data_IF_426380446519
#
_entry.id   IF_426380446519
#
_cell.length_a   1.000
_cell.length_b   1.000
_cell.length_c   1.000
_cell.angle_alpha   90.00
_cell.angle_beta   90.00
_cell.angle_gamma   90.00
#
_symmetry.space_group_name_H-M   'P 1'
#
loop_
_entity.id
_entity.type
_entity.pdbx_description
1 polymer ?
#
# COMPACT_ATOMS: atom_id res chain seq x y z
N UNK A 1 -17.62 10.64 14.56
CA UNK A 1 -16.91 9.31 13.95
C UNK A 1 -15.51 10.06 13.97
N UNK A 2 -14.08 8.75 13.96
CA UNK A 2 -12.97 9.13 13.55
C UNK A 2 -12.77 9.25 12.54
N UNK A 3 -13.71 9.37 11.08
CA UNK A 3 -13.59 9.46 9.76
C UNK A 3 -13.82 11.34 9.87
N UNK A 4 -15.03 12.02 10.30
CA UNK A 4 -15.02 12.96 10.28
C UNK A 4 -14.14 13.83 11.31
N UNK A 5 -13.24 13.34 11.84
CA UNK A 5 -12.13 14.04 13.07
C UNK A 5 -11.04 14.29 12.38
N UNK A 6 -10.57 12.99 11.40
CA UNK A 6 -9.69 13.30 10.55
C UNK A 6 -9.94 14.20 9.03
N UNK A 7 -10.62 14.25 8.56
CA UNK A 7 -10.97 14.98 7.24
C UNK A 7 -11.42 16.28 8.37
N UNK A 8 -11.82 17.22 9.63
CA UNK A 8 -11.81 18.30 9.68
C UNK A 8 -10.26 18.79 10.15
N UNK A 9 -9.45 17.63 10.97
CA UNK A 9 -8.25 17.81 11.65
C UNK A 9 -7.13 17.84 10.08
N UNK A 10 -7.01 17.62 9.20
CA UNK A 10 -6.82 17.57 7.83
C UNK A 10 -6.77 18.63 7.09
N UNK A 11 -7.81 19.34 7.42
CA UNK A 11 -8.25 20.14 6.21
C UNK A 11 -7.75 21.42 7.41
N UNK A 12 -7.19 21.23 7.71
CA UNK A 12 -6.25 22.51 8.59
C UNK A 12 -4.66 22.52 8.60
N UNK A 13 -4.15 21.55 7.70
CA UNK A 13 -3.15 21.22 6.93
C UNK A 13 -2.04 20.89 8.44
N UNK A 14 -2.73 20.12 9.23
CA UNK A 14 -1.95 19.32 10.44
C UNK A 14 -1.58 18.24 10.39
N UNK A 15 -0.47 17.45 10.69
CA UNK A 15 -0.32 16.14 10.26
C UNK A 15 -1.25 15.42 11.34
N UNK A 16 -2.02 14.39 10.35
CA UNK A 16 -3.10 13.92 10.78
C UNK A 16 -2.74 12.05 10.44
N UNK A 17 -3.01 11.24 11.55
CA UNK A 17 -2.96 9.83 11.90
C UNK A 17 -4.13 9.24 12.16
N UNK A 18 -4.51 8.23 11.47
CA UNK A 18 -5.71 7.27 12.32
C UNK A 18 -5.35 6.09 12.01
N UNK A 19 -5.22 5.10 13.12
CA UNK A 19 -5.30 3.70 12.48
C UNK A 19 -6.42 2.95 12.81
N UNK A 20 -6.68 1.54 12.82
CA UNK A 20 -7.76 0.69 12.52
C UNK A 20 -7.09 -0.61 11.86
N UNK A 21 -8.48 -1.63 12.29
CA UNK A 21 -8.11 -2.99 11.31
C UNK A 21 -9.54 -3.63 10.62
N UNK A 22 -8.92 -4.39 9.50
CA UNK A 22 -9.97 -4.51 8.60
C UNK A 22 -11.31 -3.63 8.44
N UNK A 23 -12.56 -4.87 9.72
CA UNK A 23 -13.65 -4.23 9.75
C UNK A 23 -13.97 -2.71 10.17
N UNK A 24 -12.83 -1.85 10.93
CA UNK A 24 -12.86 -0.59 11.42
C UNK A 24 -12.48 0.40 9.84
N UNK A 25 -11.24 -0.24 9.15
CA UNK A 25 -10.87 0.70 8.28
C UNK A 25 -12.25 0.37 7.03
N UNK A 26 -12.96 -0.33 7.17
CA UNK A 26 -14.27 -0.57 6.10
C UNK A 26 -15.12 0.48 6.69
N UNK A 27 -15.22 0.48 7.60
CA UNK A 27 -16.43 2.03 8.13
C UNK A 27 -15.54 3.59 7.85
N UNK A 28 -14.15 3.38 7.86
CA UNK A 28 -13.88 4.50 7.04
C UNK A 28 -13.86 4.71 5.96
N UNK A 29 -14.21 3.80 5.29
CA UNK A 29 -14.07 3.94 3.25
C UNK A 29 -14.77 4.86 2.86
N UNK A 30 -16.05 5.21 3.52
CA UNK A 30 -16.45 6.67 2.35
C UNK A 30 -15.75 7.54 2.90
N UNK A 31 -14.89 7.92 4.07
CA UNK A 31 -14.25 8.96 4.37
C UNK A 31 -13.10 9.36 3.60
N UNK A 32 -12.21 8.29 2.90
CA UNK A 32 -11.45 8.10 1.96
C UNK A 32 -11.40 9.00 0.71
N UNK A 33 -12.93 8.20 0.08
CA UNK A 33 -13.16 8.95 -0.82
C UNK A 33 -13.56 10.54 -0.80
N UNK A 34 -13.94 10.63 0.19
CA UNK A 34 -14.03 12.02 0.46
C UNK A 34 -12.76 13.15 0.93
N UNK A 35 -11.85 12.29 1.56
CA UNK A 35 -10.51 13.20 1.94
C UNK A 35 -9.71 12.81 0.42
N UNK A 36 -9.93 12.20 -0.41
CA UNK A 36 -9.25 11.73 -1.61
C UNK A 36 -9.64 13.58 -2.59
N UNK A 37 -11.77 13.55 -2.50
CA UNK A 37 -11.90 14.31 -3.38
C UNK A 37 -11.60 15.75 -2.71
N UNK A 38 -11.65 15.40 -1.83
CA UNK A 38 -11.41 17.22 -1.00
C UNK A 38 -9.55 17.54 -1.35
N UNK A 39 -8.84 16.47 -1.80
CA UNK A 39 -7.36 16.72 -1.64
C UNK A 39 -6.83 16.84 -0.25
N UNK A 40 -7.45 15.94 0.84
CA UNK A 40 -6.55 16.59 2.00
C UNK A 40 -5.25 15.13 2.11
N UNK A 41 -4.27 15.61 3.04
CA UNK A 41 -3.40 15.24 3.33
C UNK A 41 -3.82 14.34 4.39
N UNK A 42 -3.51 13.04 4.80
CA UNK A 42 -3.50 12.26 6.00
C UNK A 42 -3.40 10.61 6.02
N UNK A 43 -2.72 10.44 7.06
CA UNK A 43 -2.17 8.66 7.07
C UNK A 43 -3.10 8.13 7.63
N UNK A 44 -2.90 6.85 7.09
CA UNK A 44 -3.90 5.27 7.90
C UNK A 44 -3.62 4.35 7.93
N UNK A 45 -3.38 3.96 8.78
CA UNK A 45 -2.44 2.59 9.07
C UNK A 45 -3.59 1.61 9.45
N UNK A 46 -3.69 0.89 8.66
CA UNK A 46 -4.48 -1.00 8.69
C UNK A 46 -3.88 -2.00 9.53
N UNK A 47 -4.13 -2.66 10.15
CA UNK A 47 -3.09 -3.50 10.89
C UNK A 47 -4.12 -4.51 10.26
N UNK A 48 -4.42 -5.22 9.22
CA UNK A 48 -5.01 -6.64 8.67
C UNK A 48 -5.21 -7.55 9.60
N UNK A 49 -6.30 -7.83 9.64
CA UNK A 49 -6.86 -9.62 9.90
C UNK A 49 -7.45 -10.25 9.48
N UNK A 50 -7.68 -11.79 9.50
CA UNK A 50 -8.38 -12.86 9.03
C UNK A 50 -9.85 -12.00 8.92
N UNK A 51 -10.56 -11.99 7.73
CA UNK A 51 -11.62 -11.75 7.49
C UNK A 51 -12.33 -13.32 6.73
N UNK A 52 -13.73 -13.17 6.05
CA UNK A 52 -14.80 -11.99 6.26
C UNK A 52 -15.65 -11.61 7.50
N UNK A 53 -16.05 -10.35 7.44
CA UNK A 53 -16.72 -9.68 8.47
C UNK A 53 -16.34 -9.59 10.20
N UNK A 54 -16.69 -10.27 11.05
CA UNK A 54 -15.64 -9.65 12.13
C UNK A 54 -14.14 -10.65 12.17
N UNK A 55 -14.49 -11.82 11.57
CA UNK A 55 -13.36 -12.82 11.43
C UNK A 55 -12.49 -12.86 12.87
N UNK A 56 -11.34 -13.03 12.45
CA UNK A 56 -10.27 -13.27 13.38
C UNK A 56 -9.10 -12.31 13.94
N UNK A 57 -8.63 -12.43 14.71
CA UNK A 57 -7.41 -11.18 15.61
C UNK A 57 -6.11 -11.76 15.22
N UNK A 58 -5.77 -12.80 13.62
CA UNK A 58 -5.14 -13.13 13.30
C UNK A 58 -4.77 -12.78 11.91
N UNK A 59 -3.04 -12.16 11.60
CA UNK A 59 -2.43 -11.46 10.35
C UNK A 59 -3.61 -12.29 9.78
N UNK A 60 -3.50 -11.49 8.27
CA UNK A 60 -4.28 -11.52 6.89
C UNK A 60 -3.20 -10.65 6.22
N UNK A 61 -3.76 -10.73 4.84
CA UNK A 61 -3.42 -10.01 3.65
C UNK A 61 -4.92 -9.49 2.91
N UNK A 62 -5.86 -9.94 3.06
CA UNK A 62 -7.11 -10.05 2.37
C UNK A 62 -7.94 -8.92 2.62
N UNK A 63 -7.24 -7.58 2.74
CA UNK A 63 -7.57 -6.45 2.67
C UNK A 63 -7.07 -5.45 1.38
N UNK A 64 -5.86 -6.37 0.62
CA UNK A 64 -5.12 -5.85 -1.08
C UNK A 64 -6.25 -5.30 -1.79
N UNK A 65 -7.17 -6.34 -2.22
CA UNK A 65 -8.04 -4.72 -3.06
C UNK A 65 -8.92 -3.56 -2.20
N UNK A 66 -9.09 -3.78 -1.20
CA UNK A 66 -9.93 -2.71 -0.57
C UNK A 66 -8.79 -1.57 -0.34
N UNK A 67 -7.52 -1.48 -0.15
CA UNK A 67 -6.52 -0.49 -0.42
C UNK A 67 -6.09 -0.16 -1.29
N UNK A 68 -5.72 -0.89 -2.53
CA UNK A 68 -5.23 -0.47 -3.86
C UNK A 68 -6.49 -0.50 -5.00
N UNK A 69 -7.65 -1.04 -4.90
CA UNK A 69 -8.71 -1.06 -5.83
C UNK A 69 -9.91 -0.21 -5.91
N UNK A 70 -10.18 0.54 -4.90
CA UNK A 70 -10.63 1.35 -4.31
C UNK A 70 -12.06 1.09 -3.39
N UNK A 71 -11.63 0.96 -1.65
CA UNK A 71 -12.84 0.68 -1.03
C UNK A 71 -13.39 1.83 -0.62
N UNK A 72 -13.75 2.34 -1.81
CA UNK A 72 -15.08 3.25 -1.90
C UNK A 72 -15.21 3.63 -3.05
N UNK A 73 -16.26 4.79 -3.15
CA UNK A 73 -16.72 5.23 -4.57
C UNK A 73 -15.76 6.40 -5.30
N UNK A 74 -15.80 6.53 -6.32
CA UNK A 74 -15.14 7.18 -6.82
C UNK A 74 -13.77 6.81 -7.78
N UNK A 75 -13.04 8.31 -8.73
CA UNK A 75 -11.79 7.69 -9.40
C UNK A 75 -10.50 7.85 -9.02
N UNK A 76 -10.73 7.38 -7.52
CA UNK A 76 -9.70 7.69 -6.51
C UNK A 76 -8.73 6.73 -6.11
N UNK A 77 -7.19 6.70 -5.76
CA UNK A 77 -6.15 5.94 -5.09
C UNK A 77 -5.93 6.72 -3.93
N UNK A 78 -5.37 5.67 -3.12
CA UNK A 78 -4.72 5.82 -1.72
C UNK A 78 -2.95 5.50 -2.32
N UNK A 79 -2.07 5.94 -1.80
CA UNK A 79 -0.66 5.51 -2.13
C UNK A 79 -0.65 4.64 -0.95
N UNK A 80 -0.44 3.06 -1.10
CA UNK A 80 -0.08 1.93 -0.30
C UNK A 80 0.98 1.62 -0.42
N UNK A 81 1.72 1.45 1.38
CA UNK A 81 3.14 1.27 2.00
C UNK A 81 2.79 -0.40 2.81
N UNK A 82 3.67 -1.63 2.22
CA UNK A 82 3.20 -2.37 3.08
C UNK A 82 4.91 -2.85 3.50
N UNK A 83 5.01 -2.47 4.74
CA UNK A 83 6.27 -2.35 5.45
C UNK A 83 6.42 -4.40 6.01
N UNK A 84 7.33 -4.51 5.77
CA UNK A 84 8.05 -5.67 6.09
C UNK A 84 9.04 -6.29 7.60
N UNK A 85 8.80 -4.74 8.03
CA UNK A 85 9.98 -5.31 9.81
C UNK A 85 9.18 -4.05 10.66
N UNK A 86 9.54 -3.90 11.76
CA UNK A 86 9.19 -3.28 12.36
C UNK A 86 9.97 -2.12 12.27
N UNK A 87 11.10 -1.56 12.24
CA UNK A 87 11.28 -0.88 11.63
C UNK A 87 10.91 0.16 10.19
N UNK A 88 10.40 -0.63 9.37
CA UNK A 88 9.95 0.06 8.11
C UNK A 88 8.57 0.71 8.59
N UNK A 89 7.81 -0.35 9.68
CA UNK A 89 6.71 0.19 10.08
C UNK A 89 6.85 1.23 10.80
N UNK A 90 8.08 1.96 11.20
CA UNK A 90 8.01 3.04 12.49
C UNK A 90 8.61 3.83 10.80
N UNK A 91 9.50 3.71 9.94
CA UNK A 91 9.83 5.04 8.85
C UNK A 91 8.97 5.08 8.22
N UNK A 92 8.27 4.22 7.73
CA UNK A 92 6.82 4.41 7.16
C UNK A 92 5.91 5.49 7.21
N UNK A 93 5.75 5.51 8.89
CA UNK A 93 5.23 6.95 9.07
C UNK A 93 5.11 8.07 8.65
N UNK A 94 7.15 8.17 8.84
CA UNK A 94 7.62 9.32 7.94
C UNK A 94 7.86 9.74 6.61
N UNK A 95 7.84 8.59 5.71
CA UNK A 95 7.30 8.55 4.31
C UNK A 95 6.09 8.84 3.76
N UNK A 96 5.15 8.53 4.66
CA UNK A 96 3.71 8.47 4.31
C UNK A 96 3.43 9.86 4.80
N UNK A 97 3.77 10.37 5.62
CA UNK A 97 3.25 12.16 5.86
C UNK A 97 4.20 12.90 4.44
N UNK A 98 5.72 12.59 4.58
CA UNK A 98 5.90 13.31 3.21
C UNK A 98 4.96 13.21 1.95
N UNK A 99 4.63 12.15 1.45
CA UNK A 99 3.91 11.76 0.46
C UNK A 99 2.53 12.04 0.42
N UNK A 100 1.86 11.86 1.73
CA UNK A 100 0.68 12.58 1.58
C UNK A 100 0.56 14.20 1.48
N UNK A 101 1.21 14.76 2.41
CA UNK A 101 1.75 16.51 1.77
C UNK A 101 2.14 16.82 0.02
N UNK A 102 3.07 15.88 -0.03
CA UNK A 102 3.74 16.34 -1.11
C UNK A 102 2.52 16.17 -2.55
N UNK A 103 1.75 14.95 -2.17
CA UNK A 103 0.41 14.59 -3.33
C UNK A 103 -1.06 15.13 -3.19
N UNK A 104 -1.06 16.15 -2.01
CA UNK A 104 -2.51 16.25 -1.16
C UNK A 104 -3.29 15.07 -1.80
N UNK A 105 -2.80 14.15 -0.79
CA UNK A 105 -3.52 12.84 -1.13
C UNK A 105 -3.71 11.60 0.27
N UNK A 106 -4.48 10.95 0.40
CA UNK A 106 -4.57 10.03 1.41
C UNK A 106 -3.17 8.95 1.37
N UNK A 107 -2.30 8.44 2.39
CA UNK A 107 -1.57 7.50 1.88
C UNK A 107 -1.94 6.39 3.20
N UNK A 108 -2.11 4.92 3.13
CA UNK A 108 -2.15 3.98 3.68
C UNK A 108 -1.00 3.04 4.13
N UNK A 109 -0.46 2.88 5.24
CA UNK A 109 0.21 1.71 5.49
C UNK A 109 -0.64 0.37 5.60
N UNK A 110 -0.16 -0.67 5.03
CA UNK A 110 -0.92 -1.72 5.07
C UNK A 110 -0.08 -2.59 6.06
N UNK A 111 0.06 -3.21 6.87
CA UNK A 111 0.49 -4.28 8.01
C UNK A 111 -0.26 -4.96 8.21
N UNK A 112 0.05 -6.33 8.65
CA UNK A 112 -0.85 -7.16 9.28
C UNK A 112 -0.08 -7.20 10.90
N UNK A 113 -1.20 -8.63 11.68
CA UNK A 113 -0.45 -8.73 12.99
C UNK A 113 0.37 -9.34 13.09
N UNK A 114 1.24 -9.91 12.09
CA UNK A 114 2.25 -10.27 12.46
C UNK A 114 3.81 -9.40 12.62
N UNK A 115 3.22 -7.99 11.95
CA UNK A 115 4.82 -7.17 11.93
C UNK A 115 3.97 -6.31 13.33
N UNK A 116 2.46 -6.52 13.61
CA UNK A 116 2.38 -5.26 14.81
C UNK A 116 2.57 -6.12 15.63
N UNK A 117 2.73 -7.04 16.18
CA UNK A 117 3.01 -8.00 17.46
C UNK A 117 4.55 -8.19 17.53
N UNK A 118 5.31 -8.76 16.61
CA UNK A 118 6.53 -8.38 16.68
C UNK A 118 7.37 -7.72 17.24
N UNK A 119 8.09 -8.33 18.14
CA UNK A 119 9.52 -7.59 18.88
C UNK A 119 10.67 -7.49 17.61
N UNK A 120 11.64 -6.24 17.39
CA UNK A 120 12.59 -6.40 16.96
C UNK A 120 13.63 -4.61 17.23
N UNK A 121 14.37 -5.02 17.28
CA UNK A 121 15.59 -3.85 17.87
C UNK A 121 14.82 -2.61 16.13
N UNK A 122 14.72 -1.27 16.59
CA UNK A 122 14.34 -0.39 16.10
C UNK A 122 15.21 0.57 16.32
N UNK A 123 15.72 1.38 15.26
CA UNK A 123 16.44 2.57 15.63
C UNK A 123 15.00 4.16 15.38
N UNK A 124 15.40 4.90 16.29
CA UNK A 124 13.87 5.64 16.53
C UNK A 124 14.72 7.08 15.66
N UNK A 125 14.05 6.91 14.36
CA UNK A 125 14.50 8.90 13.99
C UNK A 125 14.42 9.90 15.12
N UNK A 126 14.84 10.67 15.04
CA UNK A 126 14.01 11.58 15.59
C UNK A 126 13.22 12.42 15.46
N UNK A 127 12.71 13.18 16.40
CA UNK A 127 10.88 13.04 16.49
C UNK A 127 11.11 14.84 15.71
N UNK A 128 10.07 15.11 14.74
CA UNK A 128 9.63 15.75 13.92
C UNK A 128 9.06 17.12 14.67
N UNK A 129 9.00 18.01 15.06
CA UNK A 129 8.58 18.86 15.70
C UNK A 129 7.05 19.49 14.98
N UNK A 130 6.31 19.52 15.77
CA UNK A 130 4.53 20.03 15.56
C UNK A 130 4.75 20.97 14.32
N UNK A 131 4.05 21.14 13.53
CA UNK A 131 3.97 22.02 12.17
C UNK A 131 3.54 23.12 13.35
N UNK A 132 4.19 24.40 13.17
CA UNK A 132 3.42 25.61 13.77
C UNK A 132 2.12 26.67 13.52
N UNK A 133 1.22 27.32 13.54
CA UNK A 133 0.69 28.12 12.42
C UNK A 133 1.08 29.00 11.42
N UNK A 134 2.60 29.81 11.76
CA UNK A 134 3.29 30.15 10.45
C UNK A 134 3.66 29.29 9.73
N UNK A 135 4.10 28.17 9.99
CA UNK A 135 4.85 27.17 8.85
C UNK A 135 3.41 26.78 8.15
N UNK A 136 2.40 26.38 8.25
CA UNK A 136 0.91 25.88 7.88
C UNK A 136 0.88 26.96 6.97
N UNK A 137 0.62 28.17 7.21
CA UNK A 137 0.69 29.73 6.38
C UNK A 137 1.68 29.80 5.56
N UNK A 138 2.70 29.45 5.78
CA UNK A 138 3.76 29.65 4.67
C UNK A 138 3.50 28.42 3.53
N UNK A 139 3.40 27.36 4.10
CA UNK A 139 3.61 26.00 3.16
C UNK A 139 2.05 26.05 2.77
N UNK A 140 0.89 26.07 2.94
CA UNK A 140 -0.35 25.62 2.89
C UNK A 140 -0.95 26.32 3.03
N UNK A 141 -0.76 27.92 2.46
CA UNK A 141 -1.79 28.97 3.21
C UNK A 141 -2.78 29.13 2.31
N UNK A 142 -2.57 28.19 1.02
CA UNK A 142 -3.35 28.15 -0.14
C UNK A 142 -4.93 27.40 -0.08
N UNK A 143 -4.56 26.24 0.44
CA UNK A 143 -5.88 25.61 0.82
C UNK A 143 -6.29 25.16 2.12
N UNK A 144 -5.29 25.40 3.46
CA UNK A 144 -5.17 24.97 4.79
C UNK A 144 -6.71 26.25 5.35
N UNK A 145 -7.17 25.74 5.96
CA UNK A 145 -8.14 26.11 6.89
C UNK A 145 -7.49 27.07 8.40
N UNK A 146 -6.76 28.02 7.65
CA UNK A 146 -6.08 28.62 8.80
C UNK A 146 -6.85 30.19 9.65
N UNK A 147 -8.07 30.33 9.26
CA UNK A 147 -8.62 31.20 9.57
C UNK A 147 -9.38 32.05 8.45
N UNK A 148 -9.79 33.30 8.45
CA UNK A 148 -9.82 34.31 7.43
C UNK A 148 -9.29 35.64 7.90
N UNK A 149 -8.48 36.18 6.47
CA UNK A 149 -7.79 37.13 6.92
C UNK A 149 -8.70 38.38 5.76
N UNK A 150 -8.10 39.48 6.29
CA UNK A 150 -9.09 40.59 5.25
C UNK A 150 -8.21 40.47 3.91
N UNK A 151 -6.99 40.19 3.86
CA UNK A 151 -6.60 40.08 2.03
C UNK A 151 -7.09 39.58 1.29
N UNK A 152 -7.79 37.91 1.98
CA UNK A 152 -7.98 36.98 0.92
C UNK A 152 -9.32 36.47 1.25
N UNK A 153 -9.95 35.48 -0.23
CA UNK A 153 -10.96 34.83 0.24
C UNK A 153 -11.46 33.75 1.22
N UNK A 154 -12.27 33.20 1.84
CA UNK A 154 -12.51 32.24 2.97
C UNK A 154 -12.06 30.94 2.44
N UNK A 155 -11.52 29.93 2.45
CA UNK A 155 -11.13 28.40 2.08
C UNK A 155 -12.39 27.62 2.37
N UNK A 156 -12.83 26.97 1.39
CA UNK A 156 -14.01 25.96 1.67
C UNK A 156 -13.08 24.27 1.15
N UNK A 157 -13.07 23.57 2.15
CA UNK A 157 -13.01 22.28 1.90
C UNK A 157 -14.03 21.58 1.71
N UNK A 158 -14.36 21.04 0.44
CA UNK A 158 -15.76 20.23 0.14
C UNK A 158 -15.37 19.24 -0.81
N UNK A 159 -15.95 17.78 -1.32
CA UNK A 159 -15.96 17.33 -2.13
C UNK A 159 -16.85 16.85 -2.76
N UNK A 160 -17.64 18.39 -2.58
CA UNK A 160 -19.40 18.40 -3.06
C UNK A 160 -19.46 19.10 -4.46
N UNK A 161 -19.62 18.71 -5.69
CA UNK A 161 -19.57 19.17 -6.70
C UNK A 161 -21.03 18.90 -7.82
N UNK A 162 -21.94 19.57 -8.46
CA UNK A 162 -23.31 19.75 -8.77
C UNK A 162 -22.93 19.39 -10.29
N UNK A 163 -21.87 20.44 -11.02
CA UNK A 163 -21.89 20.41 -12.35
C UNK A 163 -21.03 19.38 -12.52
N UNK A 164 -21.81 18.11 -13.40
CA UNK A 164 -21.20 16.82 -14.00
C UNK A 164 -19.50 17.18 -14.14
N UNK A 165 -19.58 18.60 -15.20
CA UNK A 165 -19.03 18.81 -16.17
C UNK A 165 -17.36 19.26 -14.95
N UNK A 166 -17.65 20.14 -14.13
CA UNK A 166 -16.98 20.40 -13.27
C UNK A 166 -16.54 19.23 -12.45
N UNK A 167 -17.30 18.61 -12.18
CA UNK A 167 -16.32 16.94 -11.46
C UNK A 167 -15.52 16.21 -12.74
N UNK A 168 -15.73 16.40 -13.76
CA UNK A 168 -15.14 15.51 -14.78
C UNK A 168 -13.91 16.20 -14.94
N UNK A 169 -13.91 17.82 -14.92
CA UNK A 169 -12.45 18.35 -14.96
C UNK A 169 -11.62 17.85 -13.59
N UNK A 170 -12.51 17.82 -12.52
CA UNK A 170 -11.40 17.39 -11.28
C UNK A 170 -11.04 16.37 -11.24
N UNK A 171 -11.49 15.22 -11.79
CA UNK A 171 -11.31 14.15 -12.33
C UNK A 171 -10.39 13.87 -13.01
N UNK A 172 -9.97 14.75 -13.79
CA UNK A 172 -9.09 14.51 -14.91
C UNK A 172 -7.77 15.31 -14.27
N UNK A 173 -7.52 15.96 -13.15
CA UNK A 173 -6.43 16.67 -12.19
C UNK A 173 -6.22 15.74 -11.44
N UNK A 174 -7.30 14.51 -10.75
CA UNK A 174 -6.45 12.95 -10.07
C UNK A 174 -6.05 12.54 -10.87
N UNK A 175 -6.24 11.93 -11.95
CA UNK A 175 -5.68 11.41 -12.96
C UNK A 175 -4.79 11.71 -13.11
N UNK A 176 -4.21 12.92 -13.61
CA UNK A 176 -2.85 13.74 -13.63
C UNK A 176 -2.44 13.12 -12.59
N UNK A 177 -2.47 13.82 -11.42
CA UNK A 177 -1.83 13.43 -9.84
C UNK A 177 -1.47 11.98 -9.67
N UNK A 178 -2.42 10.86 -10.26
CA UNK A 178 -1.70 9.60 -9.90
C UNK A 178 -0.91 9.13 -10.84
N UNK A 179 -1.07 9.56 -12.32
CA UNK A 179 -0.10 9.30 -13.26
C UNK A 179 1.29 9.31 -12.66
N UNK A 180 1.66 10.62 -12.30
CA UNK A 180 2.79 11.35 -11.44
C UNK A 180 3.29 10.18 -10.87
N UNK A 181 2.20 9.95 -9.69
CA UNK A 181 2.58 8.86 -8.34
C UNK A 181 2.87 7.86 -8.93
N UNK A 182 2.22 7.20 -10.07
CA UNK A 182 2.96 5.95 -10.54
C UNK A 182 4.25 5.73 -11.49
N UNK A 183 4.69 7.12 -11.81
CA UNK A 183 5.58 7.66 -12.21
C UNK A 183 7.07 7.56 -11.46
N UNK A 184 6.85 8.36 -9.86
CA UNK A 184 7.70 8.41 -9.29
C UNK A 184 7.54 8.10 -7.99
N UNK A 185 7.29 7.13 -7.49
CA UNK A 185 6.75 6.35 -6.12
C UNK A 185 6.67 5.33 -5.92
N UNK A 186 6.88 4.36 -7.24
CA UNK A 186 7.06 3.27 -7.32
C UNK A 186 8.43 2.49 -6.28
N UNK A 187 7.85 1.78 -5.12
CA UNK A 187 9.06 1.07 -4.59
C UNK A 187 8.68 -0.20 -4.71
N UNK A 188 10.26 -0.95 -4.74
CA UNK A 188 10.61 -2.50 -4.42
C UNK A 188 11.45 -2.60 -3.90
N UNK A 189 11.69 -3.93 -3.60
CA UNK A 189 12.84 -5.10 -3.34
C UNK A 189 13.48 -5.82 -4.15
N UNK A 190 14.56 -6.30 -5.33
CA UNK A 190 14.78 -7.53 -5.87
C UNK A 190 15.73 -8.29 -4.50
N UNK A 191 15.64 -10.10 -4.52
CA UNK A 191 16.20 -10.38 -4.07
C UNK A 191 16.57 -11.77 -4.70
N UNK A 192 18.00 -11.65 -5.00
CA UNK A 192 18.32 -12.89 -5.90
C UNK A 192 17.68 -13.36 -7.37
N UNK A 193 16.86 -12.03 -7.86
CA UNK A 193 16.85 -11.68 -9.21
C UNK A 193 17.72 -12.02 -10.46
N UNK A 194 18.85 -11.79 -10.46
CA UNK A 194 19.55 -11.65 -11.74
C UNK A 194 19.81 -12.67 -12.31
N UNK A 195 20.15 -13.71 -11.90
CA UNK A 195 19.50 -15.12 -12.64
C UNK A 195 19.50 -16.35 -12.33
N UNK A 196 17.70 -15.31 -11.71
CA UNK A 196 16.81 -16.27 -11.41
C UNK A 196 15.83 -17.15 -12.57
N UNK A 197 15.86 -18.30 -12.43
CA UNK A 197 14.61 -18.92 -13.35
C UNK A 197 13.18 -18.64 -12.98
N UNK A 198 12.83 -18.70 -11.93
CA UNK A 198 11.45 -18.72 -10.78
C UNK A 198 11.54 -17.37 -9.95
N UNK A 199 10.80 -16.27 -10.32
CA UNK A 199 10.20 -15.53 -8.79
C UNK A 199 9.20 -15.57 -8.22
N UNK A 200 9.53 -15.75 -6.89
CA UNK A 200 8.06 -15.43 -6.10
C UNK A 200 8.06 -13.78 -5.90
N UNK A 201 6.92 -13.74 -5.73
CA UNK A 201 6.15 -11.94 -5.74
C UNK A 201 5.52 -11.91 -4.23
N UNK A 202 6.24 -11.65 -2.93
CA UNK A 202 5.42 -11.26 -2.10
C UNK A 202 5.18 -10.24 -1.32
N UNK A 203 4.47 -9.45 -0.48
CA UNK A 203 4.67 -8.31 0.29
C UNK A 203 4.15 -8.43 2.06
N UNK A 204 4.60 -7.79 2.30
CA UNK A 204 4.40 -7.67 4.32
C UNK A 204 5.40 -8.84 4.83
N UNK A 205 4.65 -9.21 5.55
CA UNK A 205 5.11 -10.56 6.04
C UNK A 205 5.19 -11.57 5.25
N UNK A 206 4.51 -11.79 4.64
CA UNK A 206 4.69 -13.11 3.27
C UNK A 206 5.97 -12.81 2.81
N UNK A 207 6.43 -11.85 2.50
CA UNK A 207 7.92 -11.97 1.82
C UNK A 207 8.52 -12.07 2.10
N UNK A 208 9.11 -11.84 4.11
CA UNK A 208 9.94 -12.29 5.07
C UNK A 208 9.74 -13.69 5.16
N UNK A 209 9.01 -14.31 4.82
CA UNK A 209 8.95 -15.73 5.22
C UNK A 209 9.35 -16.17 3.74
N UNK A 210 8.35 -15.50 2.42
CA UNK A 210 9.51 -16.29 0.85
C UNK A 210 11.09 -15.99 1.02
N UNK A 211 11.35 -15.09 1.74
CA UNK A 211 13.10 -15.09 1.95
C UNK A 211 13.49 -16.04 2.01
N UNK A 212 13.42 -16.70 2.88
CA UNK A 212 13.70 -17.98 3.52
C UNK A 212 13.34 -18.89 2.70
N UNK A 213 12.43 -19.12 2.31
CA UNK A 213 11.79 -19.91 1.00
C UNK A 213 12.70 -19.84 -0.18
N UNK A 214 13.69 -18.65 -0.49
CA UNK A 214 14.66 -18.18 -1.49
C UNK A 214 15.57 -19.07 -1.34
N UNK A 215 16.17 -19.01 0.00
CA UNK A 215 17.60 -19.07 0.49
C UNK A 215 17.57 -20.64 0.67
N UNK A 216 16.16 -21.26 0.73
CA UNK A 216 16.22 -23.12 1.03
C UNK A 216 16.29 -23.73 -0.55
N UNK A 217 15.25 -22.68 -1.54
CA UNK A 217 15.57 -23.30 -2.88
C UNK A 217 16.76 -22.82 -3.61
N UNK A 218 17.75 -22.18 -3.16
CA UNK A 218 18.49 -21.83 -3.49
C UNK A 218 20.11 -22.70 -3.24
N UNK A 219 20.19 -23.32 -1.63
CA UNK A 219 20.47 -24.51 -1.28
C UNK A 219 20.17 -25.63 -2.01
N UNK A 220 19.19 -26.05 -2.59
CA UNK A 220 18.76 -27.33 -2.99
C UNK A 220 19.13 -27.05 -4.63
N UNK A 221 19.86 -26.23 -5.52
CA UNK A 221 19.99 -26.35 -6.58
C UNK A 221 19.13 -25.30 -7.62
N UNK A 222 17.82 -24.49 -7.23
CA UNK A 222 17.24 -24.09 -8.07
C UNK A 222 17.47 -22.55 -7.89
N UNK A 223 17.16 -22.14 -9.34
CA UNK A 223 17.38 -20.62 -9.30
C UNK A 223 16.03 -19.83 -9.29
N UNK A 224 15.68 -19.42 -8.02
CA UNK A 224 14.65 -18.76 -7.82
C UNK A 224 15.21 -17.18 -7.03
N UNK A 225 14.31 -16.19 -7.42
CA UNK A 225 14.42 -14.98 -6.89
C UNK A 225 13.20 -14.13 -6.21
N UNK A 226 13.29 -13.46 -5.44
CA UNK A 226 12.08 -12.77 -4.83
C UNK A 226 11.64 -11.27 -5.06
N UNK A 227 10.33 -10.80 -5.96
CA UNK A 227 10.33 -9.63 -5.93
C UNK A 227 9.22 -9.20 -4.91
N UNK A 228 9.65 -8.02 -4.06
CA UNK A 228 9.07 -7.29 -2.79
C UNK A 228 8.33 -6.26 -3.40
N UNK A 229 7.32 -6.27 -3.67
CA UNK A 229 6.46 -4.68 -3.32
C UNK A 229 6.52 -4.04 -2.13
N UNK A 230 7.21 -3.08 -2.26
CA UNK A 230 6.81 -1.90 -0.98
C UNK A 230 5.57 -0.84 -1.04
N UNK A 231 5.44 -0.26 -2.78
CA UNK A 231 4.59 0.00 -2.53
C UNK A 231 3.94 -0.32 -3.32
N UNK A 232 2.14 -0.79 -2.64
CA UNK A 232 1.13 -2.00 -3.52
C UNK A 232 0.17 -0.92 -4.76
N UNK A 233 0.56 0.48 -4.07
CA UNK A 233 -0.13 1.50 -4.96
C UNK A 233 0.51 2.33 -4.82
N UNK A 234 1.65 3.04 -5.97
CA UNK A 234 1.85 2.76 -7.24
C UNK A 234 2.18 0.88 -6.90
N UNK A 235 1.63 -0.10 -8.13
CA UNK A 235 2.44 -1.47 -7.79
C UNK A 235 3.46 -1.75 -9.00
N UNK A 236 4.76 -2.47 -8.64
CA UNK A 236 5.75 -2.55 -9.43
C UNK A 236 5.92 -2.97 -10.55
N UNK A 237 4.83 -2.69 -11.63
CA UNK A 237 4.44 -3.78 -12.58
C UNK A 237 5.88 -4.09 -13.70
N UNK A 238 6.80 -2.98 -13.85
CA UNK A 238 7.54 -2.14 -14.41
C UNK A 238 8.79 -3.81 -14.20
N UNK A 239 8.73 -4.05 -13.35
CA UNK A 239 10.57 -4.63 -12.64
C UNK A 239 9.52 -6.40 -13.46
N UNK A 240 8.70 -6.52 -12.66
CA UNK A 240 7.91 -7.71 -13.55
C UNK A 240 7.73 -8.32 -14.64
N UNK A 241 7.23 -7.34 -15.17
CA UNK A 241 7.17 -7.08 -16.92
C UNK A 241 8.91 -7.61 -18.02
N UNK A 242 10.05 -6.66 -17.17
CA UNK A 242 11.43 -6.86 -17.28
C UNK A 242 11.73 -7.98 -17.25
N UNK A 243 11.54 -8.83 -15.91
CA UNK A 243 11.49 -10.05 -15.84
C UNK A 243 11.01 -11.68 -16.45
N UNK A 244 9.95 -10.91 -16.76
CA UNK A 244 9.35 -12.17 -17.62
C UNK A 244 10.14 -11.76 -18.92
N UNK A 245 9.91 -10.25 -19.74
CA UNK A 245 10.96 -10.06 -21.32
C UNK A 245 11.84 -10.94 -20.85
N UNK A 246 12.90 -10.91 -20.16
CA UNK A 246 14.04 -11.72 -19.74
C UNK A 246 13.95 -13.12 -19.95
N UNK A 247 13.22 -13.98 -19.61
CA UNK A 247 12.92 -15.12 -20.10
C UNK A 247 12.66 -15.84 -18.78
N UNK A 248 12.29 -15.10 -17.57
CA UNK A 248 12.03 -15.39 -16.36
C UNK A 248 11.01 -17.21 -16.82
N UNK A 249 11.03 -18.28 -15.97
CA UNK A 249 10.14 -19.62 -16.62
C UNK A 249 8.94 -19.34 -16.01
N UNK A 250 8.79 -18.66 -15.06
CA UNK A 250 7.48 -18.38 -13.92
C UNK A 250 7.27 -17.46 -13.36
N UNK A 251 6.34 -17.07 -12.46
CA UNK A 251 6.29 -16.21 -11.18
C UNK A 251 5.01 -17.49 -9.94
N UNK A 252 5.18 -17.14 -8.72
CA UNK A 252 4.85 -17.46 -7.65
C UNK A 252 4.06 -16.41 -6.68
N UNK A 253 3.09 -15.35 -7.18
CA UNK A 253 2.49 -14.73 -6.03
C UNK A 253 2.16 -15.35 -4.47
N UNK A 254 2.30 -15.12 -3.36
CA UNK A 254 2.44 -15.77 -1.98
C UNK A 254 1.75 -14.84 -1.41
N UNK A 255 0.84 -15.01 -1.11
CA UNK A 255 0.02 -13.90 -0.13
C UNK A 255 -0.85 -14.78 0.73
N UNK A 256 -1.63 -14.05 2.00
CA UNK A 256 -1.98 -14.59 3.24
C UNK A 256 -3.54 -14.07 3.09
N UNK A 257 -3.77 -14.59 1.90
CA UNK A 257 -5.33 -14.88 1.65
C UNK A 257 -5.23 -15.27 0.22
N UNK A 258 -6.61 -15.76 -0.56
CA UNK A 258 -7.31 -16.10 -1.60
C UNK A 258 -6.41 -15.79 -3.27
N UNK A 259 -6.08 -15.01 -3.47
CA UNK A 259 -5.34 -14.49 -4.13
C UNK A 259 -5.97 -13.11 -4.81
N UNK A 260 -5.13 -11.99 -4.44
CA UNK A 260 -5.56 -10.89 -4.32
C UNK A 260 -4.52 -9.98 -5.51
N UNK A 261 -3.65 -9.74 -4.53
CA UNK A 261 -1.83 -9.34 -5.45
C UNK A 261 -1.45 -9.90 -6.63
N UNK A 262 -1.90 -10.86 -7.25
CA UNK A 262 -1.80 -12.08 -8.07
C UNK A 262 -2.68 -11.54 -9.54
N UNK A 263 -3.62 -10.98 -8.96
CA UNK A 263 -4.09 -10.35 -10.00
C UNK A 263 -3.34 -8.80 -10.71
N UNK A 264 -2.63 -8.36 -9.83
CA UNK A 264 -1.42 -7.55 -10.65
C UNK A 264 -0.62 -8.06 -11.49
N UNK A 265 -0.09 -8.97 -10.48
CA UNK A 265 1.59 -10.03 -11.01
C UNK A 265 1.17 -10.04 -12.42
N UNK A 266 -0.21 -10.89 -12.74
CA UNK A 266 -0.40 -11.20 -13.79
C UNK A 266 -0.76 -10.35 -15.40
N UNK A 267 -1.36 -8.88 -14.66
CA UNK A 267 -1.76 -7.67 -15.21
C UNK A 267 0.21 -7.22 -15.82
N UNK A 268 0.93 -7.23 -14.95
CA UNK A 268 1.92 -7.04 -15.12
C UNK A 268 3.59 -7.96 -16.13
N UNK A 269 3.11 -9.47 -15.80
CA UNK A 269 3.59 -10.08 -16.58
C UNK A 269 3.02 -10.31 -17.88
N UNK A 270 1.34 -10.11 -18.12
CA UNK A 270 0.94 -9.73 -19.48
C UNK A 270 1.30 -10.99 -20.33
N UNK A 271 0.48 -12.20 -19.46
CA UNK A 271 1.11 -13.24 -20.70
C UNK A 271 2.55 -13.81 -20.83
N UNK A 272 3.75 -13.36 -20.71
CA UNK A 272 5.09 -13.62 -20.93
C UNK A 272 5.06 -14.75 -20.21
N UNK A 273 5.30 -15.08 -18.84
CA UNK A 273 5.21 -16.11 -18.39
C UNK A 273 3.81 -16.29 -17.63
N UNK A 274 4.20 -18.11 -17.32
CA UNK A 274 2.95 -18.53 -16.23
C UNK A 274 3.32 -17.55 -14.70
N UNK A 275 1.83 -17.01 -14.29
CA UNK A 275 1.23 -16.91 -12.94
C UNK A 275 0.78 -17.52 -12.21
N UNK A 276 1.57 -18.13 -11.19
CA UNK A 276 0.53 -18.96 -9.84
C UNK A 276 0.22 -18.31 -9.24
N UNK A 277 -0.35 -18.60 -8.12
CA UNK A 277 -0.92 -18.34 -6.76
C UNK A 277 -0.62 -19.29 -5.58
N UNK A 278 -0.02 -19.13 -4.01
CA UNK A 278 -0.20 -19.85 -3.10
C UNK A 278 -0.53 -19.03 -2.06
N UNK A 279 -1.74 -19.36 -1.25
CA UNK A 279 -2.15 -18.50 -0.32
C UNK A 279 -2.69 -19.60 1.32
N UNK A 280 -2.45 -18.73 2.50
CA UNK A 280 -3.57 -19.09 2.96
C UNK A 280 -4.41 -17.54 3.46
N UNK A 281 -5.75 -18.30 4.10
CA UNK A 281 -6.78 -17.22 4.35
C UNK A 281 -7.39 -17.39 6.13
N UNK A 282 -8.08 -16.73 6.20
CA UNK A 282 -8.49 -16.37 7.67
C UNK A 282 -7.96 -16.45 9.06
N UNK A 283 -6.47 -15.67 8.91
CA UNK A 283 -5.68 -15.83 9.97
C UNK A 283 -4.60 -17.22 9.48
N UNK A 284 -4.61 -17.80 8.73
CA UNK A 284 -3.37 -19.22 8.76
C UNK A 284 -2.20 -18.48 8.17
N UNK A 285 -1.16 -18.58 9.01
CA UNK A 285 0.23 -18.38 7.98
C UNK A 285 0.90 -19.67 7.53
N UNK A 286 1.38 -19.45 5.92
CA UNK A 286 2.35 -20.41 6.05
C UNK A 286 3.68 -20.34 6.15
N UNK A 287 4.36 -21.80 6.07
CA UNK A 287 5.70 -21.81 6.56
C UNK A 287 6.58 -21.63 5.25
N UNK A 288 7.53 -21.39 5.51
CA UNK A 288 8.60 -21.61 4.06
C UNK A 288 8.91 -22.51 3.53
N UNK A 289 8.54 -23.63 3.99
CA UNK A 289 8.70 -25.14 3.11
C UNK A 289 7.44 -25.35 2.52
N UNK A 290 5.66 -25.04 2.86
CA UNK A 290 4.84 -24.50 2.23
C UNK A 290 5.24 -24.15 1.05
N UNK A 291 5.70 -22.97 0.93
CA UNK A 291 5.86 -22.02 -0.19
C UNK A 291 6.80 -22.83 -1.16
N UNK A 292 7.69 -23.75 -0.15
CA UNK A 292 8.62 -24.21 -1.29
C UNK A 292 8.49 -25.41 -1.98
N UNK A 293 7.72 -26.38 -1.41
CA UNK A 293 6.41 -27.43 -1.63
C UNK A 293 5.68 -26.96 -2.92
N UNK A 294 4.93 -25.75 -2.54
CA UNK A 294 4.21 -25.30 -3.73
C UNK A 294 5.00 -25.19 -4.93
N UNK A 295 5.97 -24.12 -4.59
CA UNK A 295 6.97 -23.82 -5.66
C UNK A 295 7.00 -25.37 -6.94
N UNK A 296 7.94 -26.11 -6.04
CA UNK A 296 8.04 -27.81 -6.58
C UNK A 296 6.85 -28.74 -7.25
N UNK A 297 5.43 -28.02 -6.38
CA UNK A 297 4.53 -29.11 -7.20
C UNK A 297 3.68 -28.61 -8.28
N UNK A 298 4.09 -27.13 -8.44
CA UNK A 298 3.54 -26.66 -10.36
C UNK A 298 4.17 -27.52 -10.78
N UNK A 299 3.54 -28.29 -12.00
CA UNK A 299 4.10 -28.85 -12.96
C UNK A 299 4.89 -28.45 -13.90
N UNK A 300 4.23 -27.01 -13.82
CA UNK A 300 4.91 -26.43 -14.80
C UNK A 300 5.98 -25.45 -14.42
N UNK A 301 6.69 -25.83 -13.43
CA UNK A 301 8.06 -25.26 -13.30
C UNK A 301 8.92 -26.59 -12.55
N UNK A 302 8.69 -27.77 -14.01
CA UNK A 302 9.35 -28.91 -13.97
C UNK A 302 10.33 -29.05 -15.05
#
# INVERSE_FOLDING_TARGET
CIRDRVYGAASTGKRVLTSSSSPGVSLMSEGFSYIAGAELPCVVINVTRGGPGLGTIQPSQSDYFQATKGGAHGDFHLIVLAPNSVQEMHDFVFDAFDLAFKYRNPVMILSDGVIGQMMEKVVLADQRPRRTAEEIIAQDGDWALTGKTADRKEHVITSLELDPYAQERFNEKLIAKYAKIRENEVRYEEFMTEDADYIIVAFGSAARICRMTVEMAREAGYKVGLVRPITLYPFPSKVLHDLAARGVKGFLSAELNHGQMVEDVRLAVNGQAPVEHYGRSGGAVFSPDQVYEALLMNSKYK
#
